data_IF_893674853231
#
_entry.id   IF_893674853231
#
_cell.length_a   1.000
_cell.length_b   1.000
_cell.length_c   1.000
_cell.angle_alpha   90.00
_cell.angle_beta   90.00
_cell.angle_gamma   90.00
#
_symmetry.space_group_name_H-M   'P 1'
#
loop_
_entity.id
_entity.type
_entity.pdbx_description
1 polymer ?
#
# COMPACT_ATOMS: atom_id res chain seq x y z
N UNK A 1 -6.32 -12.18 -11.20
CA UNK A 1 -6.32 -12.35 -9.69
C UNK A 1 -6.28 -11.01 -9.10
N UNK A 2 -7.01 -11.02 -8.34
CA UNK A 2 -7.06 -9.99 -7.22
C UNK A 2 -5.50 -9.48 -5.77
N UNK A 3 -5.42 -8.23 -6.02
CA UNK A 3 -4.30 -8.12 -5.12
C UNK A 3 -4.94 -8.26 -3.71
N UNK A 4 -4.22 -8.37 -2.43
CA UNK A 4 -4.71 -8.67 -1.24
C UNK A 4 -4.82 -6.72 -0.54
N UNK A 5 -5.26 -6.39 -0.16
CA UNK A 5 -5.21 -4.91 0.30
C UNK A 5 -4.66 -4.54 1.52
N UNK A 6 -3.90 -3.71 1.93
CA UNK A 6 -3.40 -3.55 3.16
C UNK A 6 -3.52 -2.40 3.78
N UNK A 7 -4.16 -2.09 5.19
CA UNK A 7 -4.67 -0.43 5.44
C UNK A 7 -3.33 -0.14 6.36
N UNK A 8 -2.85 1.15 6.10
CA UNK A 8 -1.72 1.41 6.36
C UNK A 8 -1.99 2.50 7.07
N UNK A 9 -1.39 3.41 7.79
CA UNK A 9 -2.00 4.74 8.46
C UNK A 9 -0.77 5.84 7.48
N UNK A 10 0.20 5.73 6.98
CA UNK A 10 1.36 6.48 6.74
C UNK A 10 2.40 5.56 5.40
N UNK A 11 1.19 5.88 4.57
CA UNK A 11 2.19 4.40 3.46
C UNK A 11 3.02 5.44 2.91
N UNK A 12 3.84 6.55 3.17
CA UNK A 12 4.88 7.04 2.34
C UNK A 12 6.31 6.24 3.61
N UNK A 13 5.76 6.38 4.59
CA UNK A 13 6.73 5.67 5.72
C UNK A 13 7.06 4.25 5.62
N UNK A 14 5.48 3.69 5.45
CA UNK A 14 5.77 2.38 4.98
C UNK A 14 6.44 1.91 4.20
N UNK A 15 6.22 2.34 2.78
CA UNK A 15 7.08 1.97 1.77
C UNK A 15 8.14 2.26 2.44
N UNK A 16 9.00 3.01 2.66
CA UNK A 16 10.17 4.12 3.03
C UNK A 16 10.42 2.41 3.70
N UNK A 17 10.04 2.15 5.30
CA UNK A 17 10.30 1.18 6.35
C UNK A 17 10.78 -0.23 5.14
N UNK A 18 10.08 -0.77 4.33
CA UNK A 18 9.80 -1.99 3.60
C UNK A 18 11.32 -1.88 2.68
N UNK A 19 11.23 -0.94 2.13
CA UNK A 19 12.40 -0.99 0.69
C UNK A 19 13.92 -0.96 2.55
N UNK A 20 14.20 -0.53 3.04
CA UNK A 20 15.18 -0.38 3.89
C UNK A 20 15.48 -2.11 4.42
N UNK A 21 14.03 -2.67 4.65
CA UNK A 21 14.24 -4.15 4.92
C UNK A 21 14.25 -4.89 3.53
N UNK A 22 14.58 -4.16 2.73
CA UNK A 22 14.82 -5.37 1.59
C UNK A 22 13.55 -5.79 0.94
N UNK A 23 12.33 -5.28 0.98
CA UNK A 23 11.30 -5.93 0.61
C UNK A 23 10.94 -5.19 -0.71
N UNK A 24 11.32 -6.07 -1.86
CA UNK A 24 11.11 -5.97 -3.34
C UNK A 24 9.40 -5.35 -2.99
N UNK A 25 9.64 -3.73 -4.06
CA UNK A 25 8.20 -3.10 -4.27
C UNK A 25 8.28 -2.97 -5.64
N UNK A 26 6.95 -2.40 -6.21
CA UNK A 26 6.58 -2.36 -7.36
C UNK A 26 6.86 -0.99 -7.70
N UNK A 27 6.17 -0.60 -6.48
CA UNK A 27 6.42 1.41 -6.13
C UNK A 27 6.78 1.51 -5.00
N UNK A 28 8.08 2.56 -5.49
CA UNK A 28 8.51 2.85 -4.83
C UNK A 28 8.40 4.67 -4.13
N UNK A 29 7.16 5.17 -4.99
CA UNK A 29 6.28 6.24 -3.80
C UNK A 29 4.99 5.46 -4.00
N UNK A 30 4.14 6.12 -3.33
CA UNK A 30 2.54 6.02 -3.59
C UNK A 30 1.85 6.66 -5.07
N UNK A 31 1.08 6.15 -5.65
CA UNK A 31 0.30 6.82 -5.99
C UNK A 31 -0.96 6.79 -5.73
N UNK A 32 -1.75 7.96 -6.50
CA UNK A 32 -3.40 8.27 -6.41
C UNK A 32 -4.29 6.79 -6.66
N UNK A 33 -4.77 6.10 -5.77
CA UNK A 33 -5.58 4.95 -6.85
C UNK A 33 -7.02 5.26 -6.45
N UNK A 34 -8.05 4.58 -6.43
CA UNK A 34 -9.24 4.32 -7.18
C UNK A 34 -10.00 5.08 -5.37
N UNK A 35 -11.03 5.84 -5.72
CA UNK A 35 -11.47 6.02 -4.38
C UNK A 35 -11.10 7.24 -3.40
N UNK A 36 -10.24 8.01 -4.08
CA UNK A 36 -9.17 8.90 -3.39
C UNK A 36 -7.81 8.66 -2.60
N UNK A 37 -7.71 6.93 -2.49
CA UNK A 37 -6.42 6.54 -1.57
C UNK A 37 -5.19 6.63 -2.22
N UNK A 38 -4.21 6.88 -1.37
CA UNK A 38 -2.82 6.31 -2.41
C UNK A 38 -2.38 5.11 -1.82
N UNK A 39 -1.95 4.41 -2.65
CA UNK A 39 -1.86 2.93 -3.18
C UNK A 39 -0.34 2.41 -4.02
N UNK A 40 0.39 1.46 -3.13
CA UNK A 40 1.56 1.36 -3.89
C UNK A 40 1.46 -0.27 -3.38
N UNK A 41 1.83 -0.87 -4.80
CA UNK A 41 2.02 -2.31 -4.29
C UNK A 41 3.63 -3.15 -4.25
N UNK A 42 3.47 -3.69 -3.27
CA UNK A 42 4.71 -4.68 -3.45
C UNK A 42 4.99 -5.64 -4.47
N UNK A 43 6.21 -6.10 -5.15
CA UNK A 43 6.46 -7.04 -5.91
C UNK A 43 5.73 -8.47 -5.39
N UNK A 44 5.32 -9.19 -6.29
CA UNK A 44 4.82 -10.61 -5.51
C UNK A 44 5.95 -11.40 -5.25
N UNK A 45 6.91 -11.31 -5.80
CA UNK A 45 8.48 -11.72 -5.22
C UNK A 45 8.39 -11.20 -3.69
N UNK A 46 7.92 -10.36 -2.89
CA UNK A 46 8.25 -10.43 -1.47
C UNK A 46 6.83 -11.51 -0.59
N UNK A 47 5.74 -11.68 -1.73
CA UNK A 47 4.99 -12.38 -0.60
C UNK A 47 4.66 -13.83 -1.20
N UNK A 48 6.01 -14.43 -1.68
CA UNK A 48 5.55 -16.02 -2.50
C UNK A 48 4.38 -15.82 -3.36
N UNK A 49 4.52 -14.72 -4.30
CA UNK A 49 3.60 -14.88 -5.35
C UNK A 49 2.44 -14.27 -5.32
N UNK A 50 2.16 -13.91 -4.15
CA UNK A 50 1.34 -13.10 -4.10
C UNK A 50 1.08 -11.45 -4.06
N UNK A 51 0.52 -10.62 -4.84
CA UNK A 51 0.26 -9.34 -4.68
C UNK A 51 -0.26 -8.56 -3.99
N UNK A 52 0.34 -8.21 -3.25
CA UNK A 52 -0.46 -7.05 -2.07
C UNK A 52 -0.22 -5.64 -2.94
N UNK A 53 -1.09 -4.65 -1.92
CA UNK A 53 -1.32 -3.66 -2.01
C UNK A 53 -1.57 -2.60 -0.70
N UNK A 54 -0.54 -1.86 -0.45
CA UNK A 54 -0.60 -0.87 0.73
C UNK A 54 -1.48 0.06 0.11
N UNK A 55 -2.31 0.62 1.29
CA UNK A 55 -3.55 1.63 0.70
C UNK A 55 -3.66 2.32 1.95
N UNK A 56 -3.57 3.59 1.44
CA UNK A 56 -3.85 4.62 2.35
C UNK A 56 -5.33 5.63 2.51
N UNK A 57 -6.07 5.82 3.01
CA UNK A 57 -7.03 6.76 2.84
C UNK A 57 -6.77 8.08 3.14
N UNK A 58 -6.55 9.03 2.29
CA UNK A 58 -6.10 10.32 2.29
C UNK A 58 -7.03 10.95 2.61
N UNK A 59 -7.30 12.61 3.15
CA UNK A 59 -8.11 13.70 3.32
C UNK A 59 -9.58 13.93 3.42
N UNK A 60 -9.73 12.38 4.54
CA UNK A 60 -11.08 12.44 4.97
C UNK A 60 -10.85 11.83 6.08
N UNK A 61 -11.42 12.32 6.78
CA UNK A 61 -11.83 12.14 8.28
C UNK A 61 -12.45 10.71 8.42
N UNK A 62 -11.18 9.93 8.78
CA UNK A 62 -11.84 8.85 8.51
C UNK A 62 -13.09 8.88 9.64
N UNK A 63 -14.10 8.61 9.61
CA UNK A 63 -15.07 8.26 10.23
C UNK A 63 -15.44 7.18 10.81
N UNK A 64 -14.92 5.77 10.14
CA UNK A 64 -14.84 4.63 10.49
C UNK A 64 -15.44 3.73 9.33
N UNK A 65 -15.85 4.21 8.66
CA UNK A 65 -16.54 3.58 7.30
C UNK A 65 -15.42 3.07 6.66
N UNK A 66 -14.35 3.09 6.34
CA UNK A 66 -13.92 2.87 4.92
C UNK A 66 -13.35 1.07 5.97
N UNK A 67 -13.42 0.15 5.71
CA UNK A 67 -13.42 -0.87 5.97
C UNK A 67 -12.16 -1.71 4.81
#
# INVERSE_FOLDING_TARGET
IHPVALGVDNIEERIKELIEQGVPMIDSVSRRGAGGADIAFLHPKAASGVLYELCEKVGEENDGRYV
#
